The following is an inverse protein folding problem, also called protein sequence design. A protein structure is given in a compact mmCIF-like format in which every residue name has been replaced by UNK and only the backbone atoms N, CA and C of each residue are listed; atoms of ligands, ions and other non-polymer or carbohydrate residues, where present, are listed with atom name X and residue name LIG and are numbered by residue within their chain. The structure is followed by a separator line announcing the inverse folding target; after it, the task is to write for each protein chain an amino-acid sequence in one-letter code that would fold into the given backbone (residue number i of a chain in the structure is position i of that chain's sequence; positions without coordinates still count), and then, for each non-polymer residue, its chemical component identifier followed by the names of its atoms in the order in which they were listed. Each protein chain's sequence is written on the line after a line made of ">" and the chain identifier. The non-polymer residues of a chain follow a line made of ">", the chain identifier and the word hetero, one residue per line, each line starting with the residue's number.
data_IF_046331718666
#
_entry.id   IF_046331718666
#
_cell.length_a   1.000
_cell.length_b   1.000
_cell.length_c   1.000
_cell.angle_alpha   90.00
_cell.angle_beta   90.00
_cell.angle_gamma   90.00
#
_symmetry.space_group_name_H-M   'P 1'
#
loop_
_entity.id
_entity.type
_entity.pdbx_description
1 polymer ?
#
# COMPACT_ATOMS: atom_id res chain seq x y z
N UNK A 1 13.41 -17.39 8.47
CA UNK A 1 12.49 -18.46 7.98
C UNK A 1 11.68 -18.25 6.98
N UNK A 2 11.30 -18.30 5.34
CA UNK A 2 10.56 -18.32 5.23
C UNK A 2 9.19 -19.50 5.15
N UNK A 3 7.56 -18.93 6.06
CA UNK A 3 6.87 -19.49 5.47
C UNK A 3 5.68 -19.69 4.79
N UNK A 4 5.75 -19.16 3.45
CA UNK A 4 5.15 -18.87 2.64
C UNK A 4 5.78 -18.45 1.12
N UNK A 5 5.43 -18.70 -0.23
CA UNK A 5 6.19 -18.36 -1.16
C UNK A 5 4.80 -18.49 -2.19
N UNK A 6 4.61 -17.38 -3.00
CA UNK A 6 4.16 -17.55 -4.43
C UNK A 6 4.87 -16.44 -5.97
N UNK A 7 4.31 -16.56 -6.56
CA UNK A 7 4.73 -15.90 -7.91
C UNK A 7 3.46 -15.47 -8.93
N UNK A 8 3.15 -14.34 -8.95
CA UNK A 8 2.16 -13.89 -9.83
C UNK A 8 2.98 -13.02 -11.11
N UNK A 9 2.00 -13.18 -12.24
CA UNK A 9 2.68 -12.44 -13.29
C UNK A 9 1.52 -11.50 -13.24
N UNK A 10 1.63 -10.33 -13.29
CA UNK A 10 0.40 -9.10 -13.96
C UNK A 10 0.89 -8.65 -15.32
N UNK A 11 -0.60 -9.02 -16.37
CA UNK A 11 -0.37 -8.82 -17.70
C UNK A 11 -0.36 -6.84 -18.20
N UNK A 12 0.70 -6.36 -17.72
CA UNK A 12 0.85 -4.96 -17.80
C UNK A 12 2.36 -4.77 -17.69
N UNK A 13 2.91 -3.51 -18.51
CA UNK A 13 4.16 -3.11 -18.33
C UNK A 13 4.62 -2.59 -17.10
N UNK A 14 6.23 -2.83 -16.77
CA UNK A 14 6.78 -2.97 -15.33
C UNK A 14 6.77 -1.58 -15.07
N UNK A 15 6.57 -0.47 -16.00
CA UNK A 15 6.60 0.85 -15.52
C UNK A 15 4.58 1.21 -14.76
N UNK A 16 3.99 0.03 -15.70
CA UNK A 16 2.88 0.69 -14.73
C UNK A 16 2.51 0.21 -13.62
N UNK A 17 2.93 -1.10 -13.41
CA UNK A 17 2.79 -2.06 -11.94
C UNK A 17 3.61 -0.99 -10.99
N UNK A 18 4.73 -0.49 -11.42
CA UNK A 18 5.66 0.01 -10.29
C UNK A 18 5.06 0.66 -9.88
N UNK A 19 4.21 1.92 -10.72
CA UNK A 19 3.54 3.10 -10.46
C UNK A 19 2.28 3.04 -9.63
N UNK A 20 1.19 1.89 -10.43
CA UNK A 20 0.49 1.05 -9.35
C UNK A 20 0.41 0.85 -8.35
N UNK A 21 1.46 -0.02 -8.50
CA UNK A 21 2.22 -0.21 -6.47
C UNK A 21 1.96 0.96 -5.51
N UNK A 22 2.86 2.19 -6.18
CA UNK A 22 3.21 3.82 -5.52
C UNK A 22 1.86 4.17 -5.09
N UNK A 23 0.64 3.91 -6.14
CA UNK A 23 -0.40 4.23 -5.72
C UNK A 23 -1.37 3.37 -5.27
N UNK A 24 -1.32 2.47 -5.08
CA UNK A 24 -1.81 1.21 -4.66
C UNK A 24 -3.25 1.52 -3.71
N UNK A 25 -3.22 2.63 -2.92
CA UNK A 25 -4.43 2.86 -1.95
C UNK A 25 -4.45 4.72 -2.48
N UNK A 26 -6.10 4.87 -2.27
CA UNK A 26 -7.07 3.63 -1.60
C UNK A 26 -7.51 2.89 -2.69
N UNK A 27 -7.98 1.77 -2.80
CA UNK A 27 -8.78 1.03 -3.60
C UNK A 27 -9.79 0.10 -3.29
N UNK A 28 -11.04 0.22 -3.78
CA UNK A 28 -12.40 -0.63 -3.51
C UNK A 28 -11.82 -2.51 -2.79
N UNK A 29 -10.96 -2.78 -3.55
CA UNK A 29 -10.59 -4.52 -3.59
C UNK A 29 -10.03 -4.53 -1.50
N UNK A 30 -9.68 -3.15 -1.12
CA UNK A 30 -9.16 -3.85 0.56
C UNK A 30 -9.50 -1.65 1.02
N UNK A 31 -10.82 -1.60 1.53
CA UNK A 31 -11.36 -0.72 1.81
C UNK A 31 -10.83 -0.34 3.24
N UNK A 32 -10.09 -1.54 4.12
CA UNK A 32 -9.25 -1.22 5.33
C UNK A 32 -8.75 -0.27 5.52
N UNK A 33 -7.65 -0.31 4.57
CA UNK A 33 -6.54 0.86 4.41
C UNK A 33 -6.90 2.50 4.43
N UNK A 34 -7.37 2.72 5.63
CA UNK A 34 -7.95 4.33 5.26
C UNK A 34 -7.03 5.68 5.28
N UNK A 35 -5.68 4.55 5.10
CA UNK A 35 -4.71 6.00 5.07
C UNK A 35 -3.33 5.65 4.80
N UNK A 36 -2.88 6.23 3.80
CA UNK A 36 -1.47 5.85 3.25
C UNK A 36 -0.27 7.06 3.37
N UNK A 37 0.64 7.24 4.19
CA UNK A 37 1.96 8.61 4.03
C UNK A 37 3.11 7.64 3.69
N UNK A 38 3.82 9.06 3.11
CA UNK A 38 5.29 8.79 2.90
C UNK A 38 6.07 9.00 4.00
N UNK A 39 6.75 8.78 4.90
CA UNK A 39 7.36 8.92 5.85
C UNK A 39 9.01 9.94 5.40
N UNK A 40 9.15 8.90 4.43
CA UNK A 40 11.06 9.52 3.71
C UNK A 40 10.91 9.02 2.52
N UNK A 41 11.55 10.01 1.83
CA UNK A 41 11.70 9.09 0.28
C UNK A 41 13.09 10.38 -0.52
N UNK A 42 14.11 9.26 -0.75
CA UNK A 42 15.21 9.57 -1.14
C UNK A 42 16.02 8.46 -2.04
N UNK A 43 16.92 9.28 -3.45
CA UNK A 43 17.42 8.00 -4.09
C UNK A 43 18.88 8.35 -3.78
N UNK A 44 18.95 6.55 -3.40
CA UNK A 44 20.66 6.49 -2.98
C UNK A 44 21.95 6.56 -4.18
N UNK A 45 22.94 6.61 -4.10
CA UNK A 45 24.12 7.00 -4.44
C UNK A 45 24.17 5.95 -5.45
N UNK A 46 23.49 4.70 -5.22
CA UNK A 46 23.69 4.15 -6.28
C UNK A 46 21.93 4.22 -7.83
N UNK A 47 20.81 5.21 -7.25
CA UNK A 47 20.51 5.85 -8.45
C UNK A 47 19.13 4.61 -7.93
N UNK A 48 19.23 3.94 -6.57
CA UNK A 48 17.83 3.04 -6.20
C UNK A 48 16.59 4.22 -5.43
N UNK A 49 15.71 4.37 -5.68
CA UNK A 49 14.73 4.76 -4.80
C UNK A 49 14.16 4.21 -3.71
N UNK A 50 14.36 4.64 -2.32
CA UNK A 50 13.65 4.32 -1.19
C UNK A 50 12.55 4.66 -0.62
N UNK A 51 11.78 4.65 -0.28
CA UNK A 51 10.27 5.24 0.33
C UNK A 51 9.96 4.80 1.50
N UNK A 52 9.95 4.98 2.66
CA UNK A 52 8.93 4.94 3.89
C UNK A 52 8.02 5.45 4.10
N UNK A 53 7.15 4.41 3.95
CA UNK A 53 5.70 4.74 4.32
C UNK A 53 4.77 4.06 5.30
N UNK A 54 4.15 4.74 5.84
CA UNK A 54 3.25 4.79 7.00
C UNK A 54 1.72 4.03 6.84
N UNK A 55 0.88 3.11 6.54
CA UNK A 55 -0.36 2.43 6.30
C UNK A 55 -1.44 2.64 7.59
N UNK A 56 -2.10 3.14 8.13
CA UNK A 56 -3.02 3.15 8.97
C UNK A 56 -4.18 2.09 8.19
N UNK A 57 -4.43 1.13 9.21
CA UNK A 57 -5.81 -0.02 9.03
C UNK A 57 -6.53 0.21 10.01
N UNK A 58 -7.62 0.36 9.47
CA UNK A 58 -8.88 0.22 10.37
C UNK A 58 -9.67 -0.74 10.04
N UNK A 59 -9.07 -2.13 10.85
CA UNK A 59 -9.88 -3.33 10.59
C UNK A 59 -11.11 -3.65 10.45
N UNK A 60 -12.09 -4.78 10.85
CA UNK A 60 -13.28 -4.94 10.68
C UNK A 60 -14.42 -4.45 11.77
N UNK A 61 -13.93 -3.08 12.67
CA UNK A 61 -14.65 -2.47 13.67
C UNK A 61 -15.29 -1.47 12.92
N UNK A 62 -14.98 -0.87 11.68
CA UNK A 62 -15.79 0.31 10.96
C UNK A 62 -17.23 -0.06 11.07
N UNK A 63 -17.68 -0.98 11.32
CA UNK A 63 -19.25 -1.31 11.07
C UNK A 63 -19.98 -0.59 12.35
N UNK A 64 -19.42 -0.75 13.62
CA UNK A 64 -19.82 0.22 15.25
C UNK A 64 -19.31 1.53 15.06
N UNK A 65 -18.15 1.89 14.73
CA UNK A 65 -17.82 3.22 15.46
C UNK A 65 -18.40 4.25 14.08
N UNK A 66 -18.68 4.06 12.99
CA UNK A 66 -19.11 4.83 11.78
C UNK A 66 -20.55 5.47 12.23
N UNK A 67 -21.37 5.14 13.44
CA UNK A 67 -22.20 5.59 13.97
C UNK A 67 -22.16 6.94 14.96
N UNK A 68 -20.91 6.83 15.48
CA UNK A 68 -20.54 7.10 16.63
C UNK A 68 -19.70 9.06 16.44
N UNK A 69 -18.91 8.91 15.05
CA UNK A 69 -18.53 9.88 14.69
C UNK A 69 -18.78 10.60 13.87
N UNK A 70 -19.89 11.21 13.64
CA UNK A 70 -20.89 11.64 13.03
C UNK A 70 -21.66 12.51 13.81
#
# INVERSE_FOLDING_TARGET
>A
MKTWTSEHVFDHPRETITTAAMQKYPNPTNPSVAGADVLDRHIDPSGKLHSHRLSTEWGLIVSICQSFVT
#
